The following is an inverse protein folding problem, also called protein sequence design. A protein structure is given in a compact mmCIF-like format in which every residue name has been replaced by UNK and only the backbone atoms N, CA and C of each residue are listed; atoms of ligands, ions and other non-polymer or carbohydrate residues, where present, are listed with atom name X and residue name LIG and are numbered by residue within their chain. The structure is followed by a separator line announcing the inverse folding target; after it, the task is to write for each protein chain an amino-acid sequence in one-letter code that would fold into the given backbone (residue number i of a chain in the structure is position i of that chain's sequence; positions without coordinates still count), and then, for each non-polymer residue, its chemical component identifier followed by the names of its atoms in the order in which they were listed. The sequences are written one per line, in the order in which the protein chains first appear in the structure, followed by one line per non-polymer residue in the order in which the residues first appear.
data_IF_704124148001
#
_entry.id   IF_704124148001
#
_cell.length_a   1.000
_cell.length_b   1.000
_cell.length_c   1.000
_cell.angle_alpha   90.00
_cell.angle_beta   90.00
_cell.angle_gamma   90.00
#
_symmetry.space_group_name_H-M   'P 1'
#
loop_
_entity.id
_entity.type
_entity.pdbx_description
1 polymer ?
#
# COMPACT_ATOMS: atom_id res chain seq x y z
N UNK A 1 -14.07 2.71 4.71
CA UNK A 1 -12.69 2.65 4.39
C UNK A 1 -12.99 2.78 2.38
N UNK A 2 -12.84 4.00 2.09
CA UNK A 2 -12.95 3.94 0.75
C UNK A 2 -11.78 3.45 -0.38
N UNK A 3 -11.94 2.87 -1.13
CA UNK A 3 -11.46 2.26 -2.47
C UNK A 3 -11.03 3.04 -2.92
N UNK A 4 -9.49 3.80 -3.47
CA UNK A 4 -9.26 4.61 -4.07
C UNK A 4 -8.57 4.03 -5.36
N UNK A 5 -9.45 3.69 -6.26
CA UNK A 5 -9.12 3.24 -7.81
C UNK A 5 -7.90 4.10 -8.28
N UNK A 6 -8.37 5.74 -8.70
CA UNK A 6 -7.31 6.25 -9.15
C UNK A 6 -6.15 6.19 -8.65
N UNK A 7 -5.43 5.86 -8.01
CA UNK A 7 -4.02 6.03 -6.80
C UNK A 7 -4.22 4.22 -7.15
N UNK A 8 -4.39 2.85 -8.01
CA UNK A 8 -4.16 1.52 -8.01
C UNK A 8 -2.74 1.55 -8.68
N UNK A 9 -2.93 2.54 -10.75
CA UNK A 9 -1.99 2.58 -11.24
C UNK A 9 -0.49 3.26 -10.42
N UNK A 10 -0.44 3.97 -9.94
CA UNK A 10 0.49 4.55 -8.78
C UNK A 10 1.23 3.60 -8.06
N UNK A 11 0.54 2.97 -7.11
CA UNK A 11 0.41 1.91 -6.09
C UNK A 11 1.29 0.76 -7.33
N UNK A 12 0.98 -0.17 -8.66
CA UNK A 12 0.91 -0.59 -9.02
C UNK A 12 2.59 -0.56 -9.96
N UNK A 13 2.93 0.59 -10.19
CA UNK A 13 3.96 1.21 -11.21
C UNK A 13 5.28 1.14 -10.14
N UNK A 14 5.05 1.54 -8.93
CA UNK A 14 6.22 1.42 -7.37
C UNK A 14 6.54 -0.02 -7.38
N UNK A 15 5.09 -0.84 -6.84
CA UNK A 15 5.89 -2.42 -6.57
C UNK A 15 6.32 -2.95 -8.11
N UNK A 16 6.15 -2.81 -9.39
CA UNK A 16 6.78 -3.60 -10.46
C UNK A 16 8.16 -2.80 -10.72
N UNK A 17 8.42 -1.58 -10.42
CA UNK A 17 9.22 -1.40 -10.22
C UNK A 17 10.59 -1.56 -9.17
N UNK A 18 9.96 -1.97 -7.92
CA UNK A 18 10.75 -2.89 -6.59
C UNK A 18 11.11 -4.13 -7.18
N UNK A 19 10.14 -5.32 -7.56
CA UNK A 19 9.78 -6.38 -8.31
C UNK A 19 11.25 -6.12 -9.05
N UNK A 20 11.34 -5.74 -10.30
CA UNK A 20 12.02 -5.52 -11.59
C UNK A 20 13.52 -5.03 -10.76
N UNK A 21 13.89 -4.96 -9.21
CA UNK A 21 15.11 -4.07 -8.64
C UNK A 21 15.51 -2.62 -9.23
N UNK A 22 14.41 -2.27 -10.29
CA UNK A 22 14.98 -0.75 -10.67
C UNK A 22 14.43 0.44 -9.57
N UNK A 23 13.75 -0.45 -8.25
CA UNK A 23 14.33 0.37 -6.98
C UNK A 23 14.36 0.01 -5.87
N UNK A 24 14.96 0.11 -4.59
CA UNK A 24 15.29 -0.48 -3.29
C UNK A 24 13.80 -0.19 -2.21
N UNK A 25 13.92 -1.07 -1.48
CA UNK A 25 12.54 -1.03 -0.60
C UNK A 25 12.89 0.88 0.35
N UNK A 26 13.92 1.61 0.24
CA UNK A 26 13.45 2.64 0.81
C UNK A 26 12.38 3.61 0.17
N UNK A 27 13.11 3.40 -1.31
CA UNK A 27 12.38 4.37 -2.59
C UNK A 27 11.06 3.76 -2.86
N UNK A 28 10.92 2.74 -2.43
CA UNK A 28 9.19 1.67 -2.78
C UNK A 28 8.25 2.47 -1.68
N UNK A 29 8.90 2.59 0.00
CA UNK A 29 8.41 2.88 0.84
C UNK A 29 7.98 4.62 0.82
N UNK A 30 9.09 5.04 0.66
CA UNK A 30 8.79 6.33 0.23
C UNK A 30 7.68 7.15 -1.29
N UNK A 31 8.05 6.50 -2.13
CA UNK A 31 6.82 6.31 -2.99
C UNK A 31 5.41 5.97 -2.59
N UNK A 32 4.97 5.31 -1.99
CA UNK A 32 3.96 4.71 -0.56
C UNK A 32 3.39 5.94 -0.35
N UNK A 33 4.41 6.48 0.97
CA UNK A 33 3.93 7.49 1.62
C UNK A 33 4.05 8.85 0.93
N UNK A 34 4.66 9.36 -0.44
CA UNK A 34 3.75 9.69 -0.99
C UNK A 34 2.66 9.89 -1.71
N UNK A 35 2.22 8.99 -1.85
CA UNK A 35 0.74 8.48 -2.15
C UNK A 35 0.19 8.91 -1.36
N UNK A 36 0.05 7.95 0.26
CA UNK A 36 -0.53 8.29 1.02
C UNK A 36 -0.75 9.58 1.04
N UNK A 37 -0.02 10.89 1.17
CA UNK A 37 -0.02 12.14 1.54
C UNK A 37 -0.63 12.45 0.55
N UNK A 38 -0.86 12.27 -0.90
CA UNK A 38 -1.60 12.81 -2.11
C UNK A 38 -3.17 12.50 -1.78
N UNK A 39 -3.08 11.40 -1.72
CA UNK A 39 -4.83 10.81 -0.48
C UNK A 39 -4.99 11.60 -0.01
N UNK A 40 -4.39 12.10 1.58
CA UNK A 40 -4.99 12.55 1.86
C UNK A 40 -5.08 13.94 1.44
N UNK A 41 -4.41 14.82 0.84
CA UNK A 41 -4.91 15.87 0.72
C UNK A 41 -5.73 16.04 -0.10
N UNK A 42 -6.34 15.11 -1.31
CA UNK A 42 -7.53 14.65 -1.65
C UNK A 42 -8.62 14.52 -1.21
N UNK A 43 -8.57 13.58 0.08
CA UNK A 43 -9.77 13.78 0.96
C UNK A 43 -9.73 14.25 1.94
N UNK A 44 -8.76 15.84 2.07
CA UNK A 44 -8.59 16.73 3.19
C UNK A 44 -9.86 17.76 2.80
N UNK A 45 -10.56 17.96 1.63
CA UNK A 45 -11.41 18.79 1.10
C UNK A 45 -12.82 18.43 1.92
N UNK A 46 -12.60 17.05 2.20
CA UNK A 46 -13.83 16.39 2.67
C UNK A 46 -13.43 16.50 4.06
N UNK A 47 -13.21 17.73 5.45
CA UNK A 47 -14.20 17.88 6.57
C UNK A 47 -12.52 17.24 7.57
N UNK A 48 -11.94 18.33 8.30
CA UNK A 48 -11.48 18.43 9.23
C UNK A 48 -11.82 17.24 10.69
N UNK A 49 -11.15 16.19 10.55
CA UNK A 49 -10.96 15.36 12.08
C UNK A 49 -9.87 14.67 11.64
N UNK A 50 -8.77 15.31 12.91
CA UNK A 50 -7.90 14.72 13.10
C UNK A 50 -7.94 13.29 13.38
N UNK A 51 -7.23 12.22 12.71
CA UNK A 51 -7.72 10.49 13.17
C UNK A 51 -7.24 9.78 12.25
N UNK A 52 -6.47 8.75 13.40
CA UNK A 52 -5.43 7.77 12.02
C UNK A 52 -5.42 7.39 11.15
N UNK A 53 -5.28 8.42 10.11
CA UNK A 53 -5.15 8.24 8.71
C UNK A 53 -4.23 6.89 7.88
N UNK A 54 -4.46 6.18 7.13
CA UNK A 54 -3.51 5.31 6.91
C UNK A 54 -4.31 4.36 5.37
N UNK A 55 -3.26 4.53 4.54
CA UNK A 55 -2.94 4.03 3.54
C UNK A 55 -3.11 2.14 3.53
N UNK A 56 -3.75 1.55 3.59
CA UNK A 56 -4.43 0.37 2.96
C UNK A 56 -3.77 -0.86 1.94
N UNK A 57 -3.40 -1.42 1.32
CA UNK A 57 -3.46 -1.95 0.04
C UNK A 57 -3.74 -3.70 0.31
N UNK A 58 -4.66 -3.74 -0.93
CA UNK A 58 -5.06 -5.26 -0.49
C UNK A 58 -4.18 -6.16 -2.22
N UNK A 59 -3.53 -7.38 -1.94
CA UNK A 59 -3.19 -7.75 -3.14
C UNK A 59 -4.04 -8.91 -4.23
N UNK A 60 -4.87 -9.14 -3.20
CA UNK A 60 -5.95 -10.10 -3.30
C UNK A 60 -7.37 -9.58 -3.16
N UNK A 61 -8.36 -9.49 -4.46
CA UNK A 61 -9.45 -8.77 -4.37
C UNK A 61 -9.94 -10.18 -3.46
N UNK A 62 -11.12 -8.77 -2.58
CA UNK A 62 -12.05 -9.40 -1.13
C UNK A 62 -11.52 -10.11 -0.43
N UNK A 63 -10.08 -10.38 -0.34
CA UNK A 63 -9.43 -10.65 0.56
C UNK A 63 -9.15 -9.96 2.12
N UNK A 64 -9.67 -10.36 3.51
CA UNK A 64 -9.73 -10.00 4.31
C UNK A 64 -8.17 -9.12 4.95
N UNK A 65 -7.07 -9.27 4.52
CA UNK A 65 -5.70 -8.82 4.53
C UNK A 65 -5.64 -7.81 4.09
N UNK A 66 -5.31 -6.56 5.20
CA UNK A 66 -5.03 -5.47 4.81
C UNK A 66 -3.64 -5.60 4.92
N UNK A 67 -2.94 -4.96 3.85
CA UNK A 67 -1.20 -4.54 4.33
C UNK A 67 -0.97 -2.67 4.87
N UNK A 68 -0.60 -2.42 5.55
CA UNK A 68 -0.13 -1.54 5.70
C UNK A 68 1.56 -0.98 5.41
N UNK A 69 1.82 0.28 4.74
CA UNK A 69 3.51 0.54 4.84
C UNK A 69 4.28 -0.11 5.49
N UNK A 70 3.84 0.16 6.86
CA UNK A 70 4.87 0.10 8.17
C UNK A 70 4.85 -1.83 7.98
N UNK A 71 3.74 -2.44 7.99
CA UNK A 71 3.58 -4.04 7.29
C UNK A 71 4.83 -4.14 6.33
N UNK A 72 4.77 -3.37 5.30
CA UNK A 72 5.23 -3.73 4.02
C UNK A 72 7.06 -4.06 4.37
N UNK A 73 7.13 -2.13 5.12
CA UNK A 73 8.74 -2.31 5.64
C UNK A 73 9.27 -3.52 6.32
N UNK A 74 8.45 -4.09 7.79
CA UNK A 74 8.50 -5.35 8.42
C UNK A 74 8.62 -6.22 7.84
N UNK A 75 7.97 -6.55 7.17
CA UNK A 75 8.15 -7.86 6.04
C UNK A 75 9.06 -7.81 5.05
N UNK A 76 9.04 -7.04 4.02
CA UNK A 76 10.23 -6.78 3.24
C UNK A 76 11.87 -6.14 3.83
N UNK A 77 12.05 -6.16 4.99
CA UNK A 77 13.05 -5.06 5.69
C UNK A 77 14.09 -6.68 5.35
N UNK A 78 13.96 -7.39 5.87
CA UNK A 78 14.93 -8.70 6.18
C UNK A 78 14.39 -9.73 5.30
N UNK A 79 15.14 -10.07 4.32
CA UNK A 79 14.91 -11.81 3.69
C UNK A 79 14.83 -12.97 4.22
N UNK A 80 15.05 -13.03 5.72
CA UNK A 80 14.92 -14.20 6.67
C UNK A 80 13.56 -13.61 7.66
N UNK A 81 12.40 -12.81 7.37
CA UNK A 81 11.66 -12.12 8.15
C UNK A 81 10.69 -13.61 7.40
N UNK A 82 9.73 -13.86 8.30
CA UNK A 82 9.21 -15.42 7.79
C UNK A 82 7.58 -15.01 6.57
N UNK A 83 7.39 -13.97 7.14
CA UNK A 83 6.55 -13.08 6.01
C UNK A 83 7.16 -12.56 4.69
N UNK A 84 8.31 -12.52 4.63
CA UNK A 84 8.99 -11.80 2.99
C UNK A 84 8.57 -12.59 2.35
N UNK A 85 8.95 -13.46 1.81
CA UNK A 85 8.66 -14.37 0.98
C UNK A 85 7.23 -14.42 0.48
N UNK A 86 6.05 -14.36 1.44
CA UNK A 86 4.66 -14.47 1.43
C UNK A 86 3.98 -13.19 0.92
N UNK A 87 4.86 -11.96 1.38
CA UNK A 87 4.15 -11.37 0.64
C UNK A 87 5.20 -10.89 -0.56
N UNK A 88 6.20 -11.01 -0.86
CA UNK A 88 6.45 -10.59 -2.41
C UNK A 88 5.85 -11.41 -3.31
N UNK A 89 5.37 -12.87 -2.92
CA UNK A 89 4.79 -13.84 -3.64
C UNK A 89 3.38 -13.16 -4.13
N UNK A 90 2.61 -12.64 -2.92
CA UNK A 90 1.45 -12.08 -2.86
C UNK A 90 1.04 -10.89 -3.96
N UNK A 91 2.33 -10.02 -3.58
CA UNK A 91 2.65 -8.55 -4.84
C UNK A 91 2.52 -9.19 -6.19
N UNK A 92 3.37 -9.84 -6.06
CA UNK A 92 3.43 -10.28 -7.62
C UNK A 92 2.24 -11.12 -8.09
N UNK A 93 1.81 -11.89 -7.39
CA UNK A 93 0.67 -12.53 -8.24
C UNK A 93 -0.95 -11.34 -7.97
N UNK A 94 -0.88 -10.70 -7.07
CA UNK A 94 -2.12 -9.55 -7.07
C UNK A 94 -1.86 -8.91 -8.47
N UNK A 95 -0.34 -8.12 -8.86
CA UNK A 95 -0.18 -7.39 -9.62
C UNK A 95 -0.75 -8.14 -11.19
N UNK A 96 0.27 -9.19 -11.34
CA UNK A 96 -0.14 -10.38 -12.39
C UNK A 96 -1.56 -10.28 -12.86
N UNK A 97 -2.69 -10.79 -11.63
CA UNK A 97 -3.89 -10.85 -11.82
C UNK A 97 -5.08 -9.95 -12.19
N UNK A 98 -4.33 -8.26 -11.78
CA UNK A 98 -4.95 -7.18 -11.22
C UNK A 98 -6.25 -6.92 -10.29
N UNK A 99 -5.50 -7.86 -9.24
CA UNK A 99 -6.00 -7.78 -8.06
C UNK A 99 -5.78 -6.64 -7.17
N UNK A 100 -4.61 -5.46 -7.44
CA UNK A 100 -4.24 -4.38 -6.29
C UNK A 100 -5.31 -4.02 -6.41
N UNK A 101 -6.17 -3.64 -4.94
CA UNK A 101 -6.67 -3.34 -4.03
C UNK A 101 -6.11 -1.68 -3.35
N UNK A 102 -6.33 -0.40 -3.36
CA UNK A 102 -5.70 0.54 -2.60
C UNK A 102 -6.71 1.67 -1.87
N UNK A 103 -6.69 1.31 -0.87
CA UNK A 103 -7.92 1.87 0.16
C UNK A 103 -7.37 2.79 1.03
N UNK A 104 -7.86 4.14 1.63
CA UNK A 104 -7.63 4.69 2.81
C UNK A 104 -8.42 4.66 3.80
N UNK A 105 -8.49 4.78 5.00
CA UNK A 105 -8.88 4.52 6.33
C UNK A 105 -8.81 5.88 6.90
N UNK A 106 -9.41 6.79 7.47
CA UNK A 106 -9.45 7.95 8.81
C UNK A 106 -10.16 7.16 9.52
N UNK A 107 -8.69 6.79 10.74
CA UNK A 107 -9.86 5.75 11.35
C UNK A 107 -9.94 6.84 12.84
N UNK A 108 -11.18 6.97 12.91
CA UNK A 108 -11.76 7.54 14.23
C UNK A 108 -11.33 6.86 15.52
N UNK A 109 -10.29 8.02 15.65
CA UNK A 109 -9.62 7.44 17.35
C UNK A 109 -10.87 7.65 18.35
N UNK A 110 -11.60 6.35 18.58
CA UNK A 110 -12.77 6.69 19.73
C UNK A 110 -12.38 6.96 21.25
#
# INVERSE_FOLDING_TARGET
MTEQTHYIPMAKAAFNAYLDNQIDLDTLLERLREMELQIMADEEEEEEEDSGKALWLRFFKGDPLKTTISDIEQDLRDPGHPNYRILLQGITLGLEADELEVHYSKVRLL
#
